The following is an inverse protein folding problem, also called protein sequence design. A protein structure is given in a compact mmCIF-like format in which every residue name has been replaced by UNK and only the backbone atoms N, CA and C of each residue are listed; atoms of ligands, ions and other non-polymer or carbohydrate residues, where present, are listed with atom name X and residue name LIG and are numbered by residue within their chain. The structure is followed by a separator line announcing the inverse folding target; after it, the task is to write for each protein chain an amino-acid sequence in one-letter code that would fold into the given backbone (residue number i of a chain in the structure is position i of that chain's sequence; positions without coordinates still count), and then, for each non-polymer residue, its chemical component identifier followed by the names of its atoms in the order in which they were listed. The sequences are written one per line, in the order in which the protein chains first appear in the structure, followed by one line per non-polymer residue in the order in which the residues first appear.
data_IF_207504145474
#
_entry.id   IF_207504145474
#
_cell.length_a   1.000
_cell.length_b   1.000
_cell.length_c   1.000
_cell.angle_alpha   90.00
_cell.angle_beta   90.00
_cell.angle_gamma   90.00
#
_symmetry.space_group_name_H-M   'P 1'
#
loop_
_entity.id
_entity.type
_entity.pdbx_description
1 polymer ?
#
# COMPACT_ATOMS: atom_id res chain seq x y z
N UNK A 1 -17.68 22.70 21.71
CA UNK A 1 -18.43 23.78 20.54
C UNK A 1 -17.33 24.18 19.26
N UNK A 2 -16.34 23.88 19.23
CA UNK A 2 -15.45 23.60 17.96
C UNK A 2 -15.43 22.31 17.45
N UNK A 3 -14.81 21.37 18.18
CA UNK A 3 -14.95 20.33 17.59
C UNK A 3 -16.09 19.27 17.40
N UNK A 4 -17.57 19.80 18.02
CA UNK A 4 -18.61 19.41 18.07
C UNK A 4 -19.25 19.76 16.32
N UNK A 5 -18.98 21.22 16.10
CA UNK A 5 -18.98 21.58 14.73
C UNK A 5 -18.41 20.93 13.45
N UNK A 6 -16.86 21.07 14.10
CA UNK A 6 -16.42 19.85 12.88
C UNK A 6 -16.89 18.72 12.82
N UNK A 7 -16.80 18.34 14.09
CA UNK A 7 -17.82 16.75 13.95
C UNK A 7 -19.20 16.59 13.03
N UNK A 8 -19.97 17.33 13.19
CA UNK A 8 -21.18 17.80 12.47
C UNK A 8 -20.86 17.83 10.86
N UNK A 9 -20.12 18.58 10.75
CA UNK A 9 -20.24 19.27 9.52
C UNK A 9 -19.27 17.77 8.44
N UNK A 10 -18.50 17.25 9.23
CA UNK A 10 -17.47 15.59 8.48
C UNK A 10 -18.85 14.69 8.41
N UNK A 11 -19.60 14.54 9.25
CA UNK A 11 -21.16 13.95 9.23
C UNK A 11 -21.77 14.26 7.85
N UNK A 12 -22.09 15.53 7.75
CA UNK A 12 -22.97 16.07 6.80
C UNK A 12 -22.32 15.90 5.50
N UNK A 13 -21.01 16.03 5.30
CA UNK A 13 -20.21 15.59 4.35
C UNK A 13 -20.48 14.41 3.43
N UNK A 14 -20.06 13.47 4.77
CA UNK A 14 -19.78 11.64 4.54
C UNK A 14 -21.21 11.25 4.18
N UNK A 15 -22.43 11.88 4.79
CA UNK A 15 -23.65 11.71 4.31
C UNK A 15 -24.47 12.13 3.08
N UNK A 16 -23.70 13.24 2.52
CA UNK A 16 -24.27 13.48 1.53
C UNK A 16 -23.04 12.46 0.20
N UNK A 17 -22.11 12.81 0.10
CA UNK A 17 -21.03 11.50 -0.53
C UNK A 17 -21.94 10.59 -0.64
N UNK A 18 -22.16 9.26 0.22
CA UNK A 18 -22.74 8.01 0.56
C UNK A 18 -24.16 7.99 -0.30
N UNK A 19 -24.90 8.88 -0.05
CA UNK A 19 -26.19 8.83 -0.97
C UNK A 19 -25.78 9.42 -2.09
N UNK A 20 -24.72 10.10 -2.54
CA UNK A 20 -24.71 10.44 -3.88
C UNK A 20 -24.39 9.29 -4.89
N UNK A 21 -23.09 8.77 -4.25
CA UNK A 21 -22.91 7.09 -4.78
C UNK A 21 -23.72 6.56 -4.92
N UNK A 22 -24.84 5.70 -3.55
CA UNK A 22 -25.77 5.02 -3.55
C UNK A 22 -26.75 5.21 -4.41
N UNK A 23 -26.60 6.88 -5.53
CA UNK A 23 -28.05 7.01 -6.36
C UNK A 23 -27.34 7.39 -7.29
N UNK A 24 -26.04 6.68 -8.21
CA UNK A 24 -25.86 6.30 -8.85
C UNK A 24 -25.15 7.70 -9.53
N UNK A 25 -24.77 8.37 -8.91
CA UNK A 25 -24.12 9.97 -9.31
C UNK A 25 -22.66 9.70 -9.29
N UNK A 26 -21.92 10.45 -10.19
CA UNK A 26 -20.09 10.18 -9.75
C UNK A 26 -19.50 10.69 -8.79
N UNK A 27 -18.40 9.59 -8.74
CA UNK A 27 -18.00 9.81 -7.34
C UNK A 27 -17.26 11.27 -7.42
N UNK A 28 -16.32 11.80 -6.28
CA UNK A 28 -16.23 12.96 -6.17
C UNK A 28 -15.24 13.04 -7.01
N UNK A 29 -14.37 12.49 -7.84
CA UNK A 29 -13.09 12.52 -8.75
C UNK A 29 -13.65 12.44 -10.00
N UNK A 30 -15.40 12.08 -9.94
CA UNK A 30 -16.38 12.03 -11.73
C UNK A 30 -15.95 10.63 -12.07
N UNK A 31 -15.19 9.61 -11.88
CA UNK A 31 -15.44 8.49 -11.79
C UNK A 31 -16.82 7.83 -11.44
N UNK A 32 -16.90 6.40 -12.27
CA UNK A 32 -17.63 5.74 -12.18
C UNK A 32 -17.35 4.64 -10.50
N UNK A 33 -18.37 3.65 -10.73
CA UNK A 33 -18.08 2.71 -9.29
C UNK A 33 -16.84 1.85 -9.41
N UNK A 34 -16.52 1.71 -11.18
CA UNK A 34 -15.66 0.57 -11.53
C UNK A 34 -13.93 1.25 -11.93
N UNK A 35 -14.10 2.05 -12.50
CA UNK A 35 -12.85 3.14 -12.71
C UNK A 35 -11.83 2.83 -12.04
N UNK A 36 -10.30 2.45 -12.11
CA UNK A 36 -9.16 2.48 -11.43
C UNK A 36 -8.61 3.79 -11.94
N UNK A 37 -8.05 5.00 -10.49
CA UNK A 37 -7.16 5.79 -11.53
C UNK A 37 -6.33 5.68 -12.39
N UNK A 38 -5.37 6.42 -12.88
CA UNK A 38 -4.27 6.36 -13.76
C UNK A 38 -3.38 5.63 -13.37
N UNK A 39 -2.50 4.70 -13.81
CA UNK A 39 -1.91 4.50 -13.51
C UNK A 39 -0.35 4.68 -14.05
N UNK A 40 0.42 4.88 -13.26
CA UNK A 40 2.29 5.16 -14.09
C UNK A 40 3.18 4.60 -13.52
N UNK A 41 4.09 3.68 -14.26
CA UNK A 41 5.33 2.93 -13.49
C UNK A 41 6.47 2.99 -14.19
N UNK A 42 7.28 3.26 -13.32
CA UNK A 42 8.68 3.34 -13.93
C UNK A 42 9.56 2.37 -12.96
N UNK A 43 10.34 1.62 -13.67
CA UNK A 43 11.35 0.41 -13.04
C UNK A 43 13.01 1.13 -13.42
N UNK A 44 13.56 0.29 -12.43
CA UNK A 44 15.37 0.66 -12.57
C UNK A 44 15.37 2.00 -12.27
N UNK A 45 14.50 3.07 -11.37
CA UNK A 45 14.91 4.44 -10.97
C UNK A 45 15.75 4.78 -9.93
N UNK A 46 16.29 3.93 -8.95
CA UNK A 46 17.46 4.06 -8.57
C UNK A 46 18.31 3.03 -8.76
N UNK A 47 19.73 3.74 -9.59
CA UNK A 47 20.54 3.03 -9.96
C UNK A 47 21.77 2.34 -9.17
N UNK A 48 21.37 2.23 -7.94
CA UNK A 48 22.55 1.23 -6.97
C UNK A 48 21.33 0.44 -6.16
N UNK A 49 20.05 0.45 -6.51
CA UNK A 49 19.72 -0.55 -5.92
C UNK A 49 19.58 -1.58 -6.86
N UNK A 50 19.61 -3.15 -6.14
CA UNK A 50 19.07 -4.11 -6.99
C UNK A 50 17.96 -4.43 -7.96
N UNK A 51 16.74 -3.85 -7.72
CA UNK A 51 15.66 -3.37 -8.11
C UNK A 51 14.96 -2.09 -7.27
N UNK A 52 14.15 -1.53 -8.11
CA UNK A 52 13.57 -0.65 -7.69
C UNK A 52 12.13 -0.34 -8.80
N UNK A 53 10.85 0.67 -8.17
CA UNK A 53 9.75 0.69 -8.92
C UNK A 53 9.41 2.18 -8.41
N UNK A 54 8.72 3.09 -9.22
CA UNK A 54 7.95 4.02 -8.92
C UNK A 54 6.52 3.65 -9.17
N UNK A 55 5.60 3.47 -8.30
CA UNK A 55 4.47 3.15 -8.69
C UNK A 55 3.57 4.29 -8.48
N UNK A 56 2.82 4.55 -9.54
CA UNK A 56 1.82 6.02 -8.85
C UNK A 56 0.02 5.62 -9.87
N UNK A 57 -0.69 5.77 -8.72
CA UNK A 57 -1.79 5.43 -9.16
C UNK A 57 -2.91 6.68 -8.59
N UNK A 58 -3.29 7.85 -9.51
CA UNK A 58 -3.68 8.98 -9.64
C UNK A 58 -2.93 9.67 -8.15
N UNK A 59 -3.46 9.98 -7.23
CA UNK A 59 -2.97 10.52 -6.18
C UNK A 59 -2.19 10.21 -5.27
N UNK A 60 -1.80 8.90 -5.49
CA UNK A 60 -0.81 7.80 -4.52
C UNK A 60 0.48 7.23 -5.52
N UNK A 61 1.18 7.68 -4.59
CA UNK A 61 2.63 7.35 -5.06
C UNK A 61 4.00 6.31 -4.25
N UNK A 62 4.33 5.46 -4.48
CA UNK A 62 5.19 4.61 -4.00
C UNK A 62 6.54 4.55 -4.30
N UNK A 63 7.49 4.93 -3.60
CA UNK A 63 9.07 4.56 -4.28
C UNK A 63 9.13 3.33 -3.19
N UNK A 64 9.91 2.15 -4.41
CA UNK A 64 9.70 0.80 -3.60
C UNK A 64 11.32 0.75 -3.99
N UNK A 65 12.20 0.14 -3.28
CA UNK A 65 13.30 -0.59 -3.43
C UNK A 65 13.22 -2.17 -2.72
N UNK A 66 14.36 -3.11 -3.75
CA UNK A 66 13.91 -4.15 -3.07
C UNK A 66 16.13 -4.34 -3.98
N UNK A 67 16.31 -4.55 -2.12
CA UNK A 67 17.90 -5.29 -2.08
C UNK A 67 17.59 -6.81 -1.66
N UNK A 68 18.94 -7.37 -2.00
CA UNK A 68 19.36 -8.83 -2.00
C UNK A 68 20.64 -8.88 -1.32
N UNK A 69 20.41 -9.85 -0.08
CA UNK A 69 21.75 -9.80 0.63
C UNK A 69 21.87 -11.42 0.83
N UNK A 70 23.01 -12.15 1.26
CA UNK A 70 22.89 -13.62 2.14
C UNK A 70 22.26 -14.31 3.08
N UNK A 71 22.22 -15.17 3.31
CA UNK A 71 21.28 -15.46 4.50
C UNK A 71 21.57 -15.44 5.63
N UNK A 72 23.12 -14.41 5.85
CA UNK A 72 23.30 -14.27 7.31
C UNK A 72 22.55 -12.82 7.32
N UNK A 73 22.30 -12.12 6.32
CA UNK A 73 21.69 -11.04 6.36
C UNK A 73 19.93 -11.20 6.45
N UNK A 74 19.37 -12.60 7.29
CA UNK A 74 18.14 -13.00 7.23
C UNK A 74 18.08 -12.43 8.99
N UNK A 75 16.62 -11.97 8.99
CA UNK A 75 16.74 -11.30 10.74
C UNK A 75 16.30 -12.75 11.36
N UNK A 76 16.83 -12.36 12.65
CA UNK A 76 16.53 -13.46 13.80
C UNK A 76 15.14 -13.24 14.33
N UNK A 77 14.26 -13.93 14.26
CA UNK A 77 13.14 -13.59 15.12
C UNK A 77 13.25 -15.21 16.25
N UNK A 78 12.93 -14.06 17.47
CA UNK A 78 12.84 -15.02 18.53
C UNK A 78 11.50 -14.98 19.02
N UNK A 79 10.67 -15.93 18.51
CA UNK A 79 9.47 -16.57 19.40
C UNK A 79 9.37 -17.44 20.28
N UNK A 80 8.50 -17.52 21.49
CA UNK A 80 7.58 -17.98 22.43
C UNK A 80 7.60 -19.70 22.28
N UNK A 81 7.90 -19.74 20.63
CA UNK A 81 8.18 -21.39 19.82
C UNK A 81 8.87 -21.41 19.50
N UNK A 82 10.06 -20.75 19.86
CA UNK A 82 11.82 -20.74 19.05
C UNK A 82 12.10 -20.08 18.49
N UNK A 83 13.38 -19.74 17.93
CA UNK A 83 13.78 -18.86 17.28
C UNK A 83 14.23 -19.62 15.59
N UNK A 84 13.63 -18.79 14.31
CA UNK A 84 13.88 -18.60 13.57
C UNK A 84 14.10 -18.02 12.37
N UNK A 85 15.13 -17.71 11.55
CA UNK A 85 15.42 -16.64 10.74
C UNK A 85 14.66 -16.39 9.21
N UNK A 86 13.99 -15.61 9.58
CA UNK A 86 13.51 -14.35 8.45
C UNK A 86 14.19 -13.99 7.35
N UNK A 87 13.92 -15.19 5.90
CA UNK A 87 15.04 -14.12 4.42
C UNK A 87 14.11 -13.39 3.93
N UNK A 88 12.67 -12.87 4.31
CA UNK A 88 11.88 -11.63 3.56
C UNK A 88 10.86 -11.06 4.28
N UNK A 89 12.38 -9.55 3.86
CA UNK A 89 11.76 -8.40 4.77
C UNK A 89 11.06 -7.37 4.17
N UNK A 90 10.13 -6.98 4.30
CA UNK A 90 9.35 -5.76 3.77
C UNK A 90 8.72 -4.90 4.81
N UNK A 91 9.11 -3.52 4.27
CA UNK A 91 9.21 -2.58 5.35
C UNK A 91 8.30 -1.22 4.97
N UNK A 92 7.34 -0.51 5.55
CA UNK A 92 6.15 0.16 4.45
C UNK A 92 6.64 1.56 5.54
N UNK A 93 7.13 2.33 4.83
CA UNK A 93 7.25 4.00 5.78
C UNK A 93 6.47 5.09 4.80
N UNK A 94 5.46 5.45 6.06
CA UNK A 94 4.67 6.75 5.67
C UNK A 94 4.80 8.19 6.44
N UNK A 95 5.58 8.61 5.83
CA UNK A 95 6.24 9.94 6.40
C UNK A 95 4.82 11.08 6.17
N UNK A 96 4.97 11.92 7.38
CA UNK A 96 3.65 12.94 7.06
C UNK A 96 3.63 13.94 5.82
N UNK A 97 4.43 13.97 5.14
CA UNK A 97 4.41 14.87 4.18
C UNK A 97 4.03 14.17 2.71
N UNK A 98 3.49 12.89 2.74
CA UNK A 98 3.14 11.92 1.65
C UNK A 98 1.18 12.41 1.46
N UNK A 99 1.07 13.11 3.16
CA UNK A 99 -0.58 13.83 3.23
C UNK A 99 -0.56 15.29 3.49
N UNK A 100 0.66 15.85 2.87
CA UNK A 100 0.89 17.11 3.21
C UNK A 100 0.59 17.46 4.57
N UNK A 101 1.06 16.64 5.48
CA UNK A 101 1.27 17.65 6.88
C UNK A 101 3.12 17.01 7.63
N UNK A 102 2.81 18.35 8.33
CA UNK A 102 4.05 18.36 8.99
C UNK A 102 3.86 17.49 10.74
N UNK A 103 5.05 16.83 10.97
CA UNK A 103 5.35 16.17 12.02
C UNK A 103 6.54 15.38 12.47
N UNK A 104 6.88 14.78 13.49
CA UNK A 104 8.04 14.63 14.41
C UNK A 104 8.20 12.61 13.70
N UNK A 105 9.48 12.72 12.46
CA UNK A 105 10.00 11.11 12.49
C UNK A 105 10.37 10.49 13.62
N UNK A 106 9.38 9.18 14.09
CA UNK A 106 9.94 8.80 14.80
C UNK A 106 10.21 7.50 14.04
N UNK A 107 9.53 6.44 15.41
CA UNK A 107 9.99 4.89 14.79
C UNK A 107 8.58 4.76 14.37
N UNK A 108 8.19 3.34 13.52
CA UNK A 108 7.15 2.63 13.13
C UNK A 108 6.01 2.94 13.82
N UNK A 109 5.02 3.56 13.45
CA UNK A 109 3.69 3.59 14.04
C UNK A 109 2.75 2.12 13.92
N UNK A 110 1.95 1.90 14.68
CA UNK A 110 1.01 0.81 14.55
C UNK A 110 0.43 0.92 13.01
N UNK A 111 -0.31 1.68 12.09
CA UNK A 111 -0.50 2.16 10.73
C UNK A 111 0.72 1.25 9.90
N UNK A 112 1.80 1.63 10.12
CA UNK A 112 2.87 1.23 9.35
C UNK A 112 3.69 -0.24 9.75
N UNK A 113 3.38 -0.69 10.74
CA UNK A 113 3.19 -2.24 10.59
C UNK A 113 1.65 -3.27 10.51
N UNK A 114 0.95 -2.64 10.11
CA UNK A 114 -0.26 -3.11 9.90
C UNK A 114 0.21 -3.33 8.43
N UNK A 115 -0.06 -1.93 7.56
CA UNK A 115 -0.23 -2.00 6.11
C UNK A 115 1.25 -2.91 5.95
N UNK A 116 2.74 -3.27 6.37
CA UNK A 116 3.78 -3.28 5.50
C UNK A 116 3.21 -4.95 5.78
N UNK A 117 2.70 -5.59 7.20
CA UNK A 117 2.29 -6.57 7.54
C UNK A 117 1.16 -7.58 5.93
N UNK A 118 0.45 -6.69 5.45
CA UNK A 118 -0.35 -6.78 4.65
C UNK A 118 0.15 -6.87 3.49
N UNK A 119 0.62 -6.09 2.59
CA UNK A 119 1.94 -6.03 1.60
C UNK A 119 2.69 -7.28 2.11
N UNK A 120 3.41 -7.25 2.78
CA UNK A 120 4.12 -8.13 2.83
C UNK A 120 3.18 -10.17 3.02
N UNK A 121 2.45 -10.02 3.44
CA UNK A 121 1.32 -11.62 3.39
C UNK A 121 1.59 -11.35 1.37
N UNK A 122 0.76 -10.38 0.64
CA UNK A 122 0.53 -10.22 -0.58
C UNK A 122 2.14 -10.86 -1.31
N UNK A 123 2.35 -10.52 -1.13
CA UNK A 123 3.95 -10.96 -1.65
C UNK A 123 4.12 -12.24 -1.53
N UNK A 124 4.42 -12.48 -0.20
CA UNK A 124 5.47 -13.61 0.39
C UNK A 124 4.72 -14.83 -0.44
N UNK A 125 3.48 -14.69 -0.73
CA UNK A 125 2.70 -15.97 -1.35
C UNK A 125 3.54 -16.72 -3.02
N UNK A 126 4.15 -15.48 -3.55
CA UNK A 126 4.60 -14.87 -4.72
C UNK A 126 5.99 -15.85 -4.64
N UNK A 127 6.90 -15.31 -3.92
CA UNK A 127 8.16 -15.53 -3.49
C UNK A 127 8.77 -17.37 -3.88
N UNK A 128 9.64 -17.24 -4.60
CA UNK A 128 10.28 -18.20 -5.02
C UNK A 128 10.71 -19.28 -3.01
N UNK A 129 10.98 -20.50 -3.43
CA UNK A 129 11.40 -20.99 -2.12
C UNK A 129 12.81 -21.12 -2.09
N UNK A 130 12.80 -20.74 -0.32
CA UNK A 130 14.65 -20.62 -0.22
C UNK A 130 15.55 -21.80 -0.33
N UNK A 131 14.91 -22.79 -0.87
CA UNK A 131 15.40 -24.15 -1.71
C UNK A 131 16.19 -23.73 -3.40
N UNK A 132 15.55 -22.76 -3.74
CA UNK A 132 15.81 -22.05 -5.63
C UNK A 132 16.21 -20.99 -5.30
N UNK A 133 16.13 -20.20 -3.96
CA UNK A 133 16.35 -18.86 -4.02
C UNK A 133 17.20 -18.11 -2.77
N UNK A 134 18.62 -18.60 -2.75
CA UNK A 134 19.16 -18.57 -1.59
C UNK A 134 19.62 -16.92 -1.22
N UNK A 135 18.68 -16.37 -1.30
CA UNK A 135 19.03 -14.61 -0.96
C UNK A 135 17.97 -14.24 0.32
N UNK A 136 18.70 -13.48 1.14
CA UNK A 136 17.77 -12.53 1.89
C UNK A 136 17.33 -11.36 1.25
N UNK A 137 15.92 -11.27 0.87
CA UNK A 137 15.39 -10.26 -0.04
C UNK A 137 15.23 -9.39 0.80
N UNK A 138 14.99 -8.08 0.79
CA UNK A 138 14.55 -6.54 1.67
C UNK A 138 13.72 -6.00 0.86
N UNK A 139 12.58 -5.21 0.92
CA UNK A 139 11.67 -4.66 0.33
C UNK A 139 11.71 -3.61 1.16
N UNK A 140 11.83 -2.15 0.37
CA UNK A 140 11.26 -1.26 1.46
C UNK A 140 10.83 -0.60 0.43
N UNK A 141 9.31 0.29 1.21
CA UNK A 141 8.20 0.81 0.37
C UNK A 141 8.40 2.34 1.12
N UNK A 142 8.81 3.56 0.39
CA UNK A 142 8.52 4.85 1.00
C UNK A 142 7.59 5.46 0.27
N UNK A 143 6.51 5.65 1.09
CA UNK A 143 4.99 6.64 0.23
C UNK A 143 4.91 7.52 -0.10
N UNK A 144 5.07 8.20 -1.17
CA UNK A 144 5.76 9.80 -1.21
C UNK A 144 3.93 10.24 -1.44
N UNK A 145 3.33 9.48 -1.72
CA UNK A 145 2.44 10.80 -1.63
C UNK A 145 1.01 9.81 -1.78
N UNK A 146 -0.25 9.94 -1.08
CA UNK A 146 -0.83 9.47 -0.27
C UNK A 146 -2.66 9.91 -0.67
N UNK A 147 -3.67 9.49 -1.08
CA UNK A 147 -5.12 9.39 -1.37
C UNK A 147 -5.73 8.25 -1.61
N UNK A 148 -5.34 7.53 -0.61
CA UNK A 148 -6.95 6.54 -0.70
C UNK A 148 -5.53 5.11 -1.08
N UNK A 149 -5.34 4.30 -0.33
CA UNK A 149 -4.71 2.63 -0.20
C UNK A 149 -3.15 2.75 -0.52
N UNK A 150 -2.35 3.43 0.08
CA UNK A 150 -1.00 3.04 0.02
C UNK A 150 -0.12 2.17 0.10
N UNK A 151 -0.75 1.30 0.86
CA UNK A 151 -0.37 0.03 1.02
C UNK A 151 -0.94 -1.35 0.04
N UNK A 152 -1.65 -1.01 -1.10
CA UNK A 152 -1.73 -1.51 -2.12
C UNK A 152 -0.95 -1.12 -3.46
N UNK A 153 -0.65 0.12 -3.43
CA UNK A 153 0.23 0.75 -4.08
C UNK A 153 2.11 0.02 -3.91
N UNK A 154 1.96 0.01 -2.38
CA UNK A 154 2.98 -0.86 -2.07
C UNK A 154 3.28 -2.26 -2.26
N UNK A 155 2.11 -2.59 -2.50
CA UNK A 155 1.79 -4.42 -3.32
C UNK A 155 2.51 -4.29 -4.44
N UNK A 156 1.77 -3.48 -5.23
CA UNK A 156 2.45 -3.25 -6.71
C UNK A 156 3.41 -2.75 -6.77
N UNK A 157 4.19 -1.95 -6.18
CA UNK A 157 5.80 -1.47 -6.45
C UNK A 157 6.62 -2.14 -6.24
N UNK A 158 5.94 -3.42 -4.79
CA UNK A 158 6.89 -4.58 -4.39
C UNK A 158 7.01 -5.54 -5.54
N UNK A 159 5.91 -5.73 -6.15
CA UNK A 159 5.82 -6.74 -7.49
C UNK A 159 6.79 -6.46 -8.69
N UNK A 160 6.99 -4.97 -9.11
CA UNK A 160 7.80 -4.16 -9.87
C UNK A 160 9.21 -4.72 -9.59
N UNK A 161 9.23 -3.85 -8.16
CA UNK A 161 10.67 -3.86 -7.99
C UNK A 161 11.61 -5.43 -7.75
N UNK A 162 10.53 -6.46 -7.23
CA UNK A 162 11.18 -7.85 -7.47
C UNK A 162 11.43 -8.29 -8.82
N UNK A 163 10.85 -8.06 -9.35
CA UNK A 163 10.84 -8.45 -10.81
C UNK A 163 12.13 -7.94 -11.75
N UNK A 164 12.18 -6.40 -11.44
CA UNK A 164 13.27 -5.60 -11.82
C UNK A 164 14.93 -5.72 -10.90
N UNK A 165 14.46 -6.85 -9.78
CA UNK A 165 15.99 -7.36 -9.03
C UNK A 165 16.50 -8.39 -9.75
N UNK A 166 15.32 -8.92 -10.45
CA UNK A 166 15.28 -10.54 -11.05
C UNK A 166 15.09 -11.88 -10.15
N UNK A 167 14.47 -11.69 -9.09
CA UNK A 167 13.58 -12.51 -8.23
C UNK A 167 12.13 -13.21 -8.83
N UNK A 168 13.18 -14.37 -9.19
CA UNK A 168 11.65 -15.38 -9.84
C UNK A 168 10.59 -15.71 -9.33
N UNK A 169 9.46 -14.24 -9.10
CA UNK A 169 8.76 -14.33 -8.54
C UNK A 169 7.05 -15.37 -9.17
N UNK A 170 6.38 -16.20 -8.93
CA UNK A 170 5.85 -17.22 -9.30
C UNK A 170 5.01 -16.42 -10.11
N UNK A 171 4.30 -15.52 -9.75
CA UNK A 171 3.54 -14.74 -10.88
C UNK A 171 3.32 -13.40 -10.25
N UNK A 172 3.67 -11.84 -11.02
CA UNK A 172 3.17 -11.07 -10.85
C UNK A 172 1.83 -10.49 -9.67
N UNK A 173 2.44 -9.73 -8.68
CA UNK A 173 1.19 -9.43 -7.58
C UNK A 173 0.18 -7.82 -7.64
N UNK A 174 -0.94 -7.77 -8.05
CA UNK A 174 -1.11 -6.44 -7.44
C UNK A 174 -2.41 -5.86 -6.52
N UNK A 175 -2.65 -4.95 -6.15
CA UNK A 175 -3.24 -4.84 -5.33
C UNK A 175 -4.44 -3.39 -5.50
N UNK A 176 -5.58 -3.62 -4.89
CA UNK A 176 -6.26 -2.38 -5.35
C UNK A 176 -7.12 -2.37 -3.77
N UNK A 177 -7.43 -1.32 -3.32
CA UNK A 177 -8.99 -0.95 -2.46
C UNK A 177 -10.40 -1.45 -2.61
N UNK A 178 -11.04 -1.91 -2.35
CA UNK A 178 -12.41 -1.92 -2.27
C UNK A 178 -13.15 -1.62 -1.40
N UNK A 179 -14.15 -0.66 -1.83
CA UNK A 179 -15.22 0.35 -0.89
C UNK A 179 -16.54 -1.03 -1.10
N UNK A 180 -17.11 -0.46 0.12
CA UNK A 180 -18.81 -0.83 0.27
C UNK A 180 -19.70 0.61 0.81
N UNK A 181 -20.45 0.86 0.22
CA UNK A 181 -21.03 1.96 0.30
C UNK A 181 -22.57 1.25 0.59
N UNK A 182 -23.03 1.34 1.78
CA UNK A 182 -24.72 1.06 2.46
C UNK A 182 -25.55 2.05 3.06
N UNK A 183 -26.89 2.46 2.61
CA UNK A 183 -27.44 3.93 3.07
C UNK A 183 -28.98 2.54 2.54
N UNK A 184 -29.34 2.12 4.09
CA UNK A 184 -30.34 1.72 4.14
C UNK A 184 -29.97 0.40 3.17
N UNK A 185 -31.49 0.12 2.49
CA UNK A 185 -30.83 -1.29 2.08
C UNK A 185 -30.70 -1.34 0.33
N UNK A 186 -29.62 -0.31 -0.05
CA UNK A 186 -29.27 0.55 -1.48
C UNK A 186 -27.87 0.02 -0.90
N UNK A 187 -27.00 -0.53 -1.86
CA UNK A 187 -25.54 -0.11 -1.13
C UNK A 187 -24.52 -0.13 -3.25
N UNK A 188 -23.71 0.43 -3.00
CA UNK A 188 -22.66 0.61 -4.04
C UNK A 188 -21.44 -0.21 -3.87
N UNK A 189 -20.31 -0.91 -4.38
CA UNK A 189 -19.61 -1.44 -4.43
C UNK A 189 -18.77 -0.45 -5.08
N UNK A 190 -17.46 -0.51 -4.98
CA UNK A 190 -16.36 1.14 -5.08
C UNK A 190 -15.14 0.19 -5.27
N UNK A 191 -14.04 0.70 -6.79
CA UNK A 191 -13.20 -0.06 -7.27
C UNK A 191 -12.15 1.03 -6.78
N UNK A 192 -11.00 1.26 -6.42
CA UNK A 192 -9.96 1.86 -5.81
C UNK A 192 -10.45 3.28 -5.53
N UNK A 193 -11.02 3.05 -3.93
CA UNK A 193 -11.76 4.27 -2.91
C UNK A 193 -10.40 5.46 -2.92
N UNK A 194 -10.98 6.60 -2.82
CA UNK A 194 -10.34 7.58 -1.97
C UNK A 194 -10.40 7.71 -0.80
N UNK A 195 -9.88 8.66 0.49
CA UNK A 195 -9.91 8.53 1.52
C UNK A 195 -10.41 9.31 1.88
N UNK A 196 -11.69 10.19 1.35
CA UNK A 196 -13.02 10.94 1.54
C UNK A 196 -13.94 9.83 1.16
N UNK A 197 -13.63 8.81 0.64
CA UNK A 197 -15.06 8.33 0.57
C UNK A 197 -15.07 6.90 1.36
N UNK A 198 -14.21 6.70 2.32
CA UNK A 198 -13.95 5.43 3.59
C UNK A 198 -14.28 5.95 4.62
#
# INVERSE_FOLDING_TARGET
AKDDIKAVFESVGKSIVRRAIVSGQPRIDGRDTTTVRQIDVEVGVLAKAHGSALFTRGETQALVSTTLGSMRDAAIIDALQGSYRDNFLLHYNFPHYSVGETGFSGGPKRREIGHGRLARRAIAAMLPKSEDWPYTTRVVSEITESNGSSSMASVCGASLALMDAGVPIKAPVAGIAMGLVLEGEEFAVLTDILGDED
#
